data_IF_184758471309
#
_entry.id   IF_184758471309
#
_cell.length_a   1.000
_cell.length_b   1.000
_cell.length_c   1.000
_cell.angle_alpha   90.00
_cell.angle_beta   90.00
_cell.angle_gamma   90.00
#
_symmetry.space_group_name_H-M   'P 1'
#
loop_
_entity.id
_entity.type
_entity.pdbx_description
1 polymer ?
#
# COMPACT_ATOMS: atom_id res chain seq x y z
N UNK A 1 -11.28 -17.08 7.70
CA UNK A 1 -11.64 -17.47 6.49
C UNK A 1 -10.30 -18.19 5.89
N UNK A 2 -11.03 -19.44 6.22
CA UNK A 2 -9.81 -20.80 5.68
C UNK A 2 -9.90 -21.48 4.23
N UNK A 3 -9.88 -20.85 3.58
CA UNK A 3 -9.48 -20.68 1.73
C UNK A 3 -7.84 -20.99 1.80
N UNK A 4 -7.98 -22.20 1.24
CA UNK A 4 -6.28 -22.76 1.02
C UNK A 4 -6.23 -21.91 -0.11
N UNK A 5 -4.69 -21.68 -0.50
CA UNK A 5 -3.67 -20.79 -1.48
C UNK A 5 -4.43 -21.34 -2.81
N UNK A 6 -4.27 -22.52 -3.12
CA UNK A 6 -4.83 -22.93 -4.63
C UNK A 6 -6.52 -22.48 -4.72
N UNK A 7 -7.25 -22.50 -3.95
CA UNK A 7 -8.81 -21.77 -3.87
C UNK A 7 -8.49 -20.37 -3.94
N UNK A 8 -7.80 -19.64 -3.22
CA UNK A 8 -7.62 -18.20 -3.03
C UNK A 8 -7.07 -17.62 -5.02
N UNK A 9 -5.51 -18.49 -5.40
CA UNK A 9 -5.49 -18.37 -6.96
C UNK A 9 -6.57 -18.44 -7.82
N UNK A 10 -7.22 -19.90 -7.40
CA UNK A 10 -8.08 -20.34 -8.57
C UNK A 10 -9.56 -19.27 -8.49
N UNK A 11 -9.95 -19.31 -7.15
CA UNK A 11 -11.28 -17.63 -6.84
C UNK A 11 -10.71 -16.78 -7.89
N UNK A 12 -9.50 -15.89 -7.63
CA UNK A 12 -9.09 -14.58 -8.08
C UNK A 12 -9.11 -14.91 -9.55
N UNK A 13 -8.66 -15.89 -10.21
CA UNK A 13 -8.39 -16.19 -11.77
C UNK A 13 -9.68 -16.73 -12.33
N UNK A 14 -10.97 -16.75 -11.49
CA UNK A 14 -12.19 -17.43 -12.05
C UNK A 14 -12.68 -15.92 -12.24
N UNK A 15 -13.33 -15.16 -10.94
CA UNK A 15 -13.57 -13.83 -10.53
C UNK A 15 -12.90 -12.54 -11.98
N UNK A 16 -11.54 -13.03 -12.14
CA UNK A 16 -10.92 -12.40 -13.04
C UNK A 16 -11.21 -12.70 -14.78
N UNK A 17 -11.55 -13.78 -14.85
CA UNK A 17 -11.97 -14.67 -16.39
C UNK A 17 -13.32 -14.27 -16.58
N UNK A 18 -14.15 -14.09 -15.39
CA UNK A 18 -15.31 -13.67 -15.54
C UNK A 18 -16.03 -12.32 -15.71
N UNK A 19 -15.18 -11.68 -15.23
CA UNK A 19 -15.00 -9.99 -15.80
C UNK A 19 -14.76 -9.67 -17.47
N UNK A 20 -13.74 -10.22 -17.70
CA UNK A 20 -13.01 -10.58 -19.32
C UNK A 20 -14.35 -11.05 -19.77
N UNK A 21 -15.27 -11.85 -19.74
CA UNK A 21 -16.02 -12.61 -20.41
C UNK A 21 -17.10 -11.62 -20.75
N UNK A 22 -17.36 -10.36 -19.78
CA UNK A 22 -17.88 -9.19 -20.02
C UNK A 22 -17.34 -7.97 -21.37
N UNK A 23 -15.99 -7.85 -21.05
CA UNK A 23 -15.43 -6.89 -21.82
C UNK A 23 -13.98 -7.12 -21.64
N UNK A 24 -13.26 -7.19 -23.12
CA UNK A 24 -11.88 -7.24 -23.24
C UNK A 24 -10.49 -6.17 -23.09
N UNK A 25 -11.94 -5.13 -22.69
CA UNK A 25 -11.09 -3.66 -22.72
C UNK A 25 -11.05 -3.31 -21.60
N UNK A 26 -11.50 -4.15 -20.68
CA UNK A 26 -11.39 -3.82 -18.81
C UNK A 26 -9.82 -4.12 -18.22
N UNK A 27 -9.12 -2.70 -18.20
CA UNK A 27 -8.12 -2.48 -17.21
C UNK A 27 -8.18 -2.97 -15.81
N UNK A 28 -7.64 -4.01 -14.92
CA UNK A 28 -7.80 -4.79 -13.91
C UNK A 28 -6.86 -3.99 -12.99
N UNK A 29 -7.38 -3.87 -12.28
CA UNK A 29 -6.33 -2.81 -10.71
C UNK A 29 -6.18 -3.90 -9.91
N UNK A 30 -4.85 -4.52 -9.37
CA UNK A 30 -5.09 -5.50 -8.30
C UNK A 30 -4.25 -4.47 -6.85
N UNK A 31 -5.22 -4.70 -5.45
CA UNK A 31 -4.06 -4.21 -4.27
C UNK A 31 -4.10 -4.99 -4.04
N UNK A 32 -2.66 -5.24 -3.47
CA UNK A 32 -1.71 -5.72 -2.65
C UNK A 32 -1.54 -5.53 -1.27
N UNK A 33 -2.26 -5.35 0.03
CA UNK A 33 -2.22 -5.28 1.84
C UNK A 33 -1.25 -5.87 2.25
N UNK A 34 -0.29 -5.06 2.71
CA UNK A 34 1.40 -5.50 3.36
C UNK A 34 1.80 -6.18 2.52
N UNK A 35 2.29 -5.22 1.40
CA UNK A 35 3.54 -6.23 0.60
C UNK A 35 4.52 -6.32 0.96
N UNK A 36 5.26 -6.20 2.09
CA UNK A 36 6.28 -6.92 2.48
C UNK A 36 6.14 -8.49 3.89
N UNK A 37 4.61 -8.43 3.25
CA UNK A 37 4.31 -9.88 4.01
C UNK A 37 4.79 -10.22 5.08
N UNK A 38 3.77 -8.97 5.72
CA UNK A 38 4.29 -9.24 7.85
C UNK A 38 3.28 -10.57 7.79
N UNK A 39 2.24 -10.50 7.33
CA UNK A 39 1.21 -11.84 7.55
C UNK A 39 1.55 -12.93 7.63
N UNK A 40 3.05 -13.35 6.78
CA UNK A 40 3.55 -14.82 6.70
C UNK A 40 4.37 -15.19 8.33
N UNK A 41 4.20 -13.87 9.09
CA UNK A 41 4.31 -14.66 10.19
C UNK A 41 4.02 -15.19 11.52
N UNK A 42 2.48 -14.51 11.05
CA UNK A 42 1.00 -15.13 11.92
C UNK A 42 0.97 -16.81 11.08
N UNK A 43 0.15 -16.44 9.99
CA UNK A 43 -0.33 -17.20 8.98
C UNK A 43 0.87 -18.73 8.23
N UNK A 44 1.22 -19.98 8.85
CA UNK A 44 1.96 -20.45 8.46
C UNK A 44 1.17 -21.21 6.78
N UNK A 45 2.53 -21.37 5.71
CA UNK A 45 2.56 -21.78 4.09
C UNK A 45 1.17 -20.96 3.81
N UNK A 46 1.54 -19.38 3.76
CA UNK A 46 1.25 -18.96 2.73
C UNK A 46 2.47 -18.43 1.63
N UNK A 47 2.12 -18.46 0.42
CA UNK A 47 2.93 -17.22 -0.57
C UNK A 47 3.15 -16.20 -0.27
N UNK A 48 4.55 -15.36 -0.48
CA UNK A 48 4.70 -13.98 -0.07
C UNK A 48 4.01 -13.24 -1.14
N UNK A 49 3.67 -12.01 -1.06
CA UNK A 49 2.30 -11.38 -1.88
C UNK A 49 3.19 -11.14 -3.33
N UNK A 50 4.34 -11.05 -3.34
CA UNK A 50 4.79 -11.43 -4.39
C UNK A 50 4.89 -12.42 -5.64
N UNK A 51 5.12 -13.88 -5.00
CA UNK A 51 4.81 -14.94 -5.15
C UNK A 51 3.36 -14.95 -5.69
N UNK A 52 2.91 -14.84 -5.24
CA UNK A 52 1.45 -14.98 -5.22
C UNK A 52 0.69 -13.73 -6.47
N UNK A 53 1.34 -12.77 -6.67
CA UNK A 53 1.59 -11.71 -7.87
C UNK A 53 1.78 -12.37 -9.15
N UNK A 54 3.22 -13.04 -9.29
CA UNK A 54 3.76 -13.44 -10.05
C UNK A 54 2.88 -14.91 -10.76
N UNK A 55 2.18 -15.92 -9.39
CA UNK A 55 1.60 -16.97 -9.79
C UNK A 55 0.18 -16.37 -10.96
N UNK A 56 -0.45 -15.28 -10.27
CA UNK A 56 -1.56 -14.79 -11.27
C UNK A 56 -1.09 -14.55 -12.84
N UNK A 57 -0.04 -13.57 -12.73
CA UNK A 57 0.54 -13.23 -14.33
C UNK A 57 0.80 -14.29 -15.29
N UNK A 58 1.47 -15.71 -14.23
CA UNK A 58 1.40 -16.59 -14.82
C UNK A 58 0.60 -17.39 -15.06
N UNK A 59 -1.23 -17.05 -14.62
CA UNK A 59 -2.21 -17.78 -15.33
C UNK A 59 -2.81 -16.98 -16.22
N UNK A 60 -2.10 -15.93 -17.04
CA UNK A 60 -2.55 -15.56 -17.74
C UNK A 60 -3.38 -14.22 -17.70
N UNK A 61 -3.41 -13.69 -16.77
CA UNK A 61 -4.09 -12.41 -15.74
C UNK A 61 -3.37 -11.49 -16.50
N UNK A 62 -3.91 -10.26 -17.17
CA UNK A 62 -3.72 -9.05 -17.67
C UNK A 62 -3.61 -7.81 -16.72
N UNK A 63 -2.64 -7.47 -15.39
CA UNK A 63 -2.73 -6.89 -14.50
C UNK A 63 -2.48 -5.42 -14.99
N UNK A 64 -3.41 -4.52 -15.39
CA UNK A 64 -2.81 -3.34 -16.06
C UNK A 64 -2.32 -2.44 -14.91
N UNK A 65 -2.63 -2.46 -13.69
CA UNK A 65 -1.54 -1.81 -12.39
C UNK A 65 -2.08 -2.27 -11.47
N UNK A 66 -0.57 -2.05 -9.88
CA UNK A 66 -0.43 -2.98 -8.97
C UNK A 66 -0.78 -1.60 -8.01
N UNK A 67 -1.75 -1.52 -6.82
CA UNK A 67 -1.69 -0.67 -6.15
C UNK A 67 -1.17 -1.28 -4.45
N UNK A 68 0.24 -0.95 -4.12
CA UNK A 68 0.81 -1.55 -3.09
C UNK A 68 0.28 -0.46 -1.99
N UNK A 69 -0.60 -1.20 -1.10
CA UNK A 69 -1.09 -0.78 0.36
C UNK A 69 -0.30 -0.85 1.50
N UNK A 70 0.56 -0.10 1.90
CA UNK A 70 1.78 -0.16 2.81
C UNK A 70 0.83 0.05 4.32
N UNK A 71 -0.19 -0.23 4.46
CA UNK A 71 -1.35 -0.20 5.88
C UNK A 71 -0.34 -0.78 6.61
N UNK A 72 -0.66 -0.17 8.08
CA UNK A 72 -0.41 -0.34 9.36
C UNK A 72 -1.06 -0.87 10.28
N UNK A 73 -1.06 -1.92 10.75
CA UNK A 73 -1.92 -2.71 11.77
C UNK A 73 -2.45 -1.31 12.51
N UNK A 74 -3.68 -1.00 12.86
CA UNK A 74 -4.23 -0.20 14.14
C UNK A 74 -4.14 -0.98 15.45
N UNK A 75 -4.52 -2.48 14.95
CA UNK A 75 -4.67 -3.06 16.43
C UNK A 75 -3.80 -4.34 16.13
N UNK A 76 -2.47 -4.86 17.38
CA UNK A 76 -2.07 -5.75 16.66
C UNK A 76 -0.41 -5.43 17.20
N UNK A 77 0.38 -6.77 17.82
CA UNK A 77 1.53 -6.15 18.06
C UNK A 77 2.52 -5.54 17.27
N UNK A 78 3.40 -4.50 17.53
CA UNK A 78 4.46 -3.78 16.77
C UNK A 78 4.21 -3.43 15.27
N UNK A 79 3.75 -2.01 14.88
CA UNK A 79 3.70 -2.13 13.43
C UNK A 79 5.55 -1.42 13.23
N UNK A 80 5.75 -1.96 12.41
CA UNK A 80 7.16 -1.51 11.85
C UNK A 80 7.18 -0.29 10.83
N UNK A 81 7.53 0.86 11.48
CA UNK A 81 7.84 2.29 10.49
C UNK A 81 9.26 1.71 9.65
N UNK A 82 9.24 1.36 8.46
CA UNK A 82 9.95 0.87 7.64
C UNK A 82 10.83 2.42 7.12
N UNK A 83 12.33 2.25 7.38
CA UNK A 83 12.70 3.29 6.51
C UNK A 83 12.48 3.47 4.95
N UNK A 84 13.31 4.62 4.92
CA UNK A 84 13.54 4.63 3.06
C UNK A 84 14.00 4.05 2.37
N UNK A 85 15.36 3.02 2.96
CA UNK A 85 15.77 2.43 1.63
C UNK A 85 15.04 0.67 1.86
N UNK A 86 14.33 0.80 2.78
CA UNK A 86 13.47 -0.69 2.83
C UNK A 86 12.18 -0.17 1.68
N UNK A 87 11.56 0.82 2.00
CA UNK A 87 10.31 1.35 1.10
C UNK A 87 11.15 0.59 -0.20
N UNK A 88 12.30 1.93 -0.90
CA UNK A 88 13.06 1.99 -2.04
C UNK A 88 12.99 0.55 -2.74
N UNK A 89 13.73 -0.38 -1.87
CA UNK A 89 13.83 -1.84 -2.09
C UNK A 89 12.78 -2.46 -2.75
N UNK A 90 11.47 -2.16 -1.46
CA UNK A 90 10.18 -2.80 -1.97
C UNK A 90 9.37 -1.99 -3.28
N UNK A 91 9.64 -1.11 -3.77
CA UNK A 91 9.32 -0.32 -5.23
C UNK A 91 10.24 -0.87 -6.16
N UNK A 92 11.35 -0.92 -5.68
CA UNK A 92 12.33 -1.54 -6.82
C UNK A 92 11.90 -2.85 -7.37
N UNK A 93 11.53 -3.91 -6.50
CA UNK A 93 10.78 -5.41 -6.83
C UNK A 93 10.13 -5.53 -7.29
N UNK A 94 8.63 -4.81 -6.62
CA UNK A 94 7.63 -4.40 -7.35
C UNK A 94 7.69 -3.94 -9.08
N UNK A 95 8.77 -3.20 -9.06
CA UNK A 95 9.11 -2.32 -10.38
C UNK A 95 9.54 -3.31 -11.59
N UNK A 96 9.77 -4.53 -10.94
CA UNK A 96 10.17 -5.88 -12.16
C UNK A 96 9.58 -6.10 -12.98
N UNK A 97 7.94 -6.04 -12.54
CA UNK A 97 6.82 -6.60 -13.05
C UNK A 97 6.45 -5.47 -14.49
N UNK A 98 7.69 -4.09 -14.73
CA UNK A 98 6.97 -2.81 -15.78
C UNK A 98 5.63 -2.55 -16.07
N UNK A 99 5.02 -2.46 -14.58
CA UNK A 99 3.79 -1.99 -14.57
C UNK A 99 3.45 -1.08 -13.95
N UNK A 100 2.36 0.00 -13.84
CA UNK A 100 2.12 0.98 -13.04
C UNK A 100 2.11 0.89 -11.65
N UNK A 101 2.81 1.57 -10.71
CA UNK A 101 2.60 1.54 -9.27
C UNK A 101 1.71 2.51 -8.93
N UNK A 102 0.61 2.05 -7.92
CA UNK A 102 0.39 2.92 -7.10
C UNK A 102 0.59 2.90 -5.84
N UNK A 103 1.18 3.44 -5.13
CA UNK A 103 1.66 3.60 -3.28
C UNK A 103 0.28 3.84 -2.62
N UNK A 104 -0.37 3.11 -1.97
CA UNK A 104 -1.46 3.70 -0.57
C UNK A 104 -0.52 3.38 0.60
N UNK A 105 -0.74 5.04 1.43
CA UNK A 105 0.13 5.48 2.64
C UNK A 105 -1.26 5.58 3.34
N UNK A 106 -1.04 4.87 4.53
CA UNK A 106 -1.44 5.38 6.13
C UNK A 106 -0.49 5.81 6.63
N UNK A 107 -1.39 7.09 7.68
CA UNK A 107 -0.66 7.52 8.34
C UNK A 107 -0.07 6.86 9.56
N UNK A 108 0.84 6.61 10.21
CA UNK A 108 1.08 5.89 11.17
C UNK A 108 0.56 6.57 12.59
N UNK A 109 -0.04 5.89 13.56
CA UNK A 109 -0.39 6.67 14.62
C UNK A 109 0.43 7.36 15.25
N UNK A 110 0.56 8.35 16.09
CA UNK A 110 1.52 8.68 17.31
C UNK A 110 2.04 7.55 18.35
N UNK A 111 3.34 7.44 18.18
CA UNK A 111 3.94 6.44 19.02
C UNK A 111 4.01 7.33 20.59
N UNK A 112 3.69 6.30 21.79
CA UNK A 112 4.37 7.08 23.12
C UNK A 112 5.52 7.90 22.79
N UNK A 113 5.68 8.78 23.47
CA UNK A 113 7.15 9.36 23.66
C UNK A 113 7.49 10.33 22.21
N UNK A 114 6.48 10.05 21.14
CA UNK A 114 7.00 10.63 19.67
C UNK A 114 6.18 12.22 19.61
N UNK A 115 7.11 12.44 19.37
CA UNK A 115 6.73 14.31 18.85
C UNK A 115 5.82 14.34 17.28
N UNK A 116 5.37 15.08 17.08
CA UNK A 116 4.34 15.29 15.65
C UNK A 116 5.30 15.15 14.50
N UNK A 117 6.60 15.72 15.08
CA UNK A 117 7.59 16.49 13.91
C UNK A 117 8.44 14.98 13.20
N UNK A 118 8.87 14.21 14.17
CA UNK A 118 9.00 12.64 13.88
C UNK A 118 8.53 12.21 13.04
N UNK A 119 7.26 12.28 13.04
CA UNK A 119 6.42 11.33 12.32
C UNK A 119 6.11 12.37 11.31
N UNK A 120 5.60 13.06 10.70
CA UNK A 120 5.59 14.19 9.69
C UNK A 120 6.99 13.80 8.40
N UNK A 121 8.56 13.85 9.35
CA UNK A 121 9.77 13.49 8.65
C UNK A 121 9.60 12.23 7.77
N UNK A 122 9.06 11.33 8.81
CA UNK A 122 9.11 9.78 8.02
C UNK A 122 8.08 10.09 7.17
N UNK A 123 6.89 10.65 6.72
CA UNK A 123 5.84 10.58 6.05
C UNK A 123 6.56 11.43 5.18
N UNK A 124 7.24 12.36 5.01
CA UNK A 124 7.77 13.48 4.39
C UNK A 124 8.68 12.03 3.26
N UNK A 125 9.60 11.76 4.15
CA UNK A 125 10.47 10.83 3.44
C UNK A 125 10.12 9.69 2.34
N UNK A 126 9.12 9.12 3.44
CA UNK A 126 8.02 8.01 2.00
C UNK A 126 7.48 8.46 0.99
N UNK A 127 7.42 10.09 1.01
CA UNK A 127 6.94 10.54 0.09
C UNK A 127 7.58 10.63 -0.90
N UNK A 128 8.59 11.36 -0.63
CA UNK A 128 9.56 11.95 -1.70
C UNK A 128 10.17 10.40 -2.03
N UNK A 129 10.64 9.29 -1.22
CA UNK A 129 10.85 8.13 -1.88
C UNK A 129 9.90 7.92 -3.23
N UNK A 130 8.69 8.20 -3.08
CA UNK A 130 8.08 7.37 -3.68
C UNK A 130 7.86 8.32 -4.88
N UNK A 131 8.17 9.52 -4.87
CA UNK A 131 8.20 10.48 -5.78
C UNK A 131 9.57 9.87 -6.46
N UNK A 132 10.53 9.55 -6.46
CA UNK A 132 11.72 9.68 -7.25
C UNK A 132 11.89 7.88 -7.65
N UNK A 133 10.92 6.76 -7.86
CA UNK A 133 10.61 5.83 -8.02
C UNK A 133 9.82 6.14 -9.61
N UNK A 134 10.51 5.74 -10.66
CA UNK A 134 9.64 5.84 -12.09
C UNK A 134 8.89 5.20 -12.47
N UNK A 135 8.38 4.45 -11.77
CA UNK A 135 7.04 3.07 -11.65
C UNK A 135 5.91 3.96 -10.71
N UNK A 136 6.27 4.84 -9.75
CA UNK A 136 5.31 5.16 -9.16
C UNK A 136 4.46 6.29 -10.00
N UNK A 137 2.97 5.73 -10.06
CA UNK A 137 2.46 6.66 -11.09
C UNK A 137 1.41 7.53 -10.19
N UNK A 138 1.46 7.15 -9.26
CA UNK A 138 0.10 7.60 -7.93
C UNK A 138 0.67 7.46 -6.70
N UNK A 139 -0.18 8.08 -5.78
CA UNK A 139 0.38 7.97 -4.04
C UNK A 139 -1.62 8.62 -3.81
N UNK A 140 -1.56 7.44 -3.10
CA UNK A 140 -2.93 7.75 -2.60
C UNK A 140 -2.90 7.71 -0.95
N UNK A 141 -3.46 8.34 -0.32
CA UNK A 141 -4.01 8.62 1.10
C UNK A 141 -4.98 7.56 1.44
N UNK A 142 -4.96 7.03 2.63
CA UNK A 142 -5.83 5.86 3.36
C UNK A 142 -6.44 6.81 4.59
N UNK A 143 -7.12 6.34 5.49
CA UNK A 143 -8.24 6.34 6.47
C UNK A 143 -7.70 8.28 6.65
N UNK A 144 -8.90 8.74 6.28
CA UNK A 144 -9.24 10.23 6.88
C UNK A 144 -9.57 10.23 8.05
N UNK A 145 -10.22 9.12 8.61
CA UNK A 145 -10.60 9.48 9.96
C UNK A 145 -10.30 7.84 10.40
N UNK A 146 -9.93 8.07 11.75
CA UNK A 146 -9.40 7.16 12.98
C UNK A 146 -9.45 7.39 14.06
N UNK A 147 -10.47 5.97 14.51
CA UNK A 147 -10.36 5.96 16.10
C UNK A 147 -9.23 6.14 17.19
N UNK A 148 -7.77 6.05 16.31
CA UNK A 148 -6.52 5.40 16.66
C UNK A 148 -5.78 7.13 16.85
N UNK A 149 -5.61 7.70 18.05
CA UNK A 149 -5.37 9.17 18.17
C UNK A 149 -4.05 9.52 17.15
N UNK A 150 -4.46 10.16 16.08
CA UNK A 150 -3.01 10.60 15.40
C UNK A 150 -3.16 9.55 14.71
N UNK A 151 -3.82 9.05 13.81
CA UNK A 151 -3.63 7.37 12.85
C UNK A 151 -4.87 8.33 11.50
N UNK A 152 -5.49 9.35 12.04
CA UNK A 152 -6.51 9.83 10.62
C UNK A 152 -5.70 11.12 10.29
N UNK A 153 -5.77 12.02 9.01
CA UNK A 153 -5.69 12.84 8.35
C UNK A 153 -6.50 14.39 8.80
N UNK A 154 -7.67 13.92 9.42
CA UNK A 154 -8.30 14.95 10.20
C UNK A 154 -8.09 14.50 11.56
N UNK A 155 -8.05 15.68 12.61
CA UNK A 155 -8.52 15.73 13.73
C UNK A 155 -9.39 15.24 14.31
N UNK A 156 -9.93 15.17 15.83
CA UNK A 156 -11.53 15.07 16.11
C UNK A 156 -12.44 15.99 15.62
N UNK A 157 -12.13 17.45 15.74
CA UNK A 157 -13.08 18.63 15.26
C UNK A 157 -13.09 18.58 13.63
N UNK A 158 -12.84 17.18 13.46
CA UNK A 158 -12.77 17.31 11.63
C UNK A 158 -11.95 18.56 10.39
N UNK A 159 -10.50 19.32 11.33
CA UNK A 159 -9.77 19.96 10.77
C UNK A 159 -8.92 18.83 10.64
N UNK A 160 -7.70 19.70 9.20
CA UNK A 160 -6.27 18.57 8.98
C UNK A 160 -5.77 19.18 10.39
N UNK A 161 -5.28 17.86 10.43
CA UNK A 161 -4.16 17.32 10.96
C UNK A 161 -2.73 17.49 10.60
N UNK A 162 -1.49 17.85 11.26
CA UNK A 162 -0.16 18.20 10.89
C UNK A 162 0.08 17.42 9.85
N UNK A 163 0.19 15.85 9.92
CA UNK A 163 0.08 15.12 8.61
C UNK A 163 -0.50 15.65 7.14
N UNK A 164 -1.40 16.25 7.35
CA UNK A 164 -2.32 16.22 6.51
C UNK A 164 -1.82 17.42 5.61
N UNK A 165 -1.75 18.59 6.68
CA UNK A 165 -0.97 19.82 6.40
C UNK A 165 0.37 19.71 5.53
N UNK A 166 1.05 18.84 6.29
CA UNK A 166 2.71 18.37 5.48
C UNK A 166 2.30 17.96 4.45
N UNK A 167 1.45 17.15 4.18
CA UNK A 167 0.84 16.80 2.59
C UNK A 167 0.74 17.56 1.65
N UNK A 168 -0.64 18.11 2.23
CA UNK A 168 -0.92 19.70 1.36
C UNK A 168 0.47 20.73 0.51
N UNK A 169 1.09 20.99 1.64
CA UNK A 169 2.51 21.60 1.42
C UNK A 169 3.40 20.52 0.50
N UNK A 170 3.65 19.56 0.83
CA UNK A 170 4.47 19.24 -0.53
C UNK A 170 3.99 18.73 -1.56
N UNK A 171 2.82 18.62 -1.85
CA UNK A 171 2.10 18.28 -3.07
C UNK A 171 2.23 19.82 -3.98
N UNK A 172 1.86 20.91 -3.28
CA UNK A 172 2.40 22.68 -3.41
C UNK A 172 3.93 23.04 -3.85
N UNK A 173 4.70 22.07 -3.61
CA UNK A 173 5.62 22.22 -3.95
C UNK A 173 6.60 21.16 -4.92
N UNK A 174 5.92 20.14 -5.31
CA UNK A 174 6.35 19.10 -6.03
C UNK A 174 5.66 18.80 -7.04
N UNK A 175 3.85 19.11 -6.94
CA UNK A 175 3.10 18.26 -8.16
C UNK A 175 2.21 19.34 -8.86
N UNK A 176 2.16 21.00 -8.32
CA UNK A 176 1.72 21.90 -8.77
C UNK A 176 2.83 23.33 -8.46
#
# INVERSE_FOLDING_TARGET
FGMSEEERISFTSAVLSAVRGLDDTVQVSLRVVQPWGEYLGEVPCNLSPIQFFDTLRRCGIRIGEVNLDLRLPQSGSQFLRRDSLSLSQLIDHWSLFQIPLNIMITVPPLLQDEDAQTRNDWLRSVMLMCLSKERVTGIWLSDWQSEVPGAGLLDSDGQPDSSLQLLQKLNREFLW
#
